data_IF_582484706440
#
_entry.id   IF_582484706440
#
_cell.length_a   1.000
_cell.length_b   1.000
_cell.length_c   1.000
_cell.angle_alpha   90.00
_cell.angle_beta   90.00
_cell.angle_gamma   90.00
#
_symmetry.space_group_name_H-M   'P 1'
#
loop_
_entity.id
_entity.type
_entity.pdbx_description
1 polymer ?
#
# COMPACT_ATOMS: atom_id res chain seq x y z
N UNK A 1 -17.44 -11.62 -45.34
CA UNK A 1 -17.60 -10.73 -44.05
C UNK A 1 -17.91 -11.00 -43.07
N UNK A 2 -17.98 -12.28 -42.35
CA UNK A 2 -18.37 -12.43 -40.92
C UNK A 2 -16.85 -12.45 -40.57
N UNK A 3 -15.95 -12.65 -40.78
CA UNK A 3 -14.38 -12.91 -40.33
C UNK A 3 -13.88 -11.24 -39.85
N UNK A 4 -14.11 -10.09 -40.95
CA UNK A 4 -13.69 -9.04 -40.90
C UNK A 4 -14.63 -8.42 -39.65
N UNK A 5 -15.80 -8.43 -39.29
CA UNK A 5 -16.63 -8.39 -38.15
C UNK A 5 -16.25 -8.39 -37.15
N UNK A 6 -15.77 -9.88 -36.95
CA UNK A 6 -15.19 -10.72 -35.68
C UNK A 6 -13.94 -9.21 -35.62
N UNK A 7 -12.69 -9.30 -36.28
CA UNK A 7 -12.03 -8.53 -36.20
C UNK A 7 -12.11 -7.08 -35.85
N UNK A 8 -13.24 -5.90 -36.05
CA UNK A 8 -13.56 -5.29 -35.87
C UNK A 8 -13.98 -5.16 -34.13
N UNK A 9 -14.87 -5.92 -33.88
CA UNK A 9 -15.72 -5.92 -32.28
C UNK A 9 -14.27 -6.28 -31.51
N UNK A 10 -13.18 -7.08 -32.03
CA UNK A 10 -12.05 -7.36 -30.75
C UNK A 10 -11.30 -6.23 -31.14
N UNK A 11 -11.16 -5.52 -32.23
CA UNK A 11 -10.20 -4.15 -31.96
C UNK A 11 -10.84 -2.97 -30.81
N UNK A 12 -12.37 -3.18 -31.88
CA UNK A 12 -13.42 -2.40 -30.58
C UNK A 12 -13.38 -2.48 -29.36
N UNK A 13 -12.84 -3.50 -28.76
CA UNK A 13 -13.23 -4.01 -27.35
C UNK A 13 -11.44 -3.90 -26.62
N UNK A 14 -10.54 -3.64 -27.64
CA UNK A 14 -9.25 -3.26 -27.27
C UNK A 14 -9.26 -1.45 -26.86
N UNK A 15 -10.26 -0.67 -27.44
CA UNK A 15 -10.00 0.63 -26.93
C UNK A 15 -11.02 0.82 -26.28
N UNK A 16 -11.61 0.24 -25.03
CA UNK A 16 -12.29 0.74 -24.10
C UNK A 16 -11.09 1.14 -23.21
N UNK A 17 -11.41 2.71 -22.57
CA UNK A 17 -10.35 2.84 -21.63
C UNK A 17 -10.65 2.80 -20.63
N UNK A 18 -9.57 2.08 -19.82
CA UNK A 18 -9.79 1.61 -18.29
C UNK A 18 -10.50 2.75 -17.38
N UNK A 19 -11.51 3.00 -17.21
CA UNK A 19 -11.68 4.28 -16.25
C UNK A 19 -11.16 3.61 -14.83
N UNK A 20 -10.57 3.93 -14.38
CA UNK A 20 -9.67 4.13 -13.24
C UNK A 20 -10.43 5.19 -12.77
N UNK A 21 -11.69 4.81 -11.95
CA UNK A 21 -12.54 5.20 -10.18
C UNK A 21 -10.95 5.61 -9.38
N UNK A 22 -10.41 7.21 -9.69
CA UNK A 22 -9.37 7.52 -8.57
C UNK A 22 -10.34 8.23 -7.37
N UNK A 23 -9.93 8.10 -5.96
CA UNK A 23 -10.94 8.36 -4.95
C UNK A 23 -10.81 9.72 -4.82
N UNK A 24 -11.41 10.63 -4.96
CA UNK A 24 -11.58 12.02 -4.75
C UNK A 24 -10.44 12.81 -3.67
N UNK A 25 -9.19 13.23 -4.15
CA UNK A 25 -7.74 14.09 -3.34
C UNK A 25 -9.14 14.97 -3.02
N UNK A 26 -8.59 16.05 -1.75
CA UNK A 26 -9.02 17.06 -1.21
C UNK A 26 -7.98 18.00 -0.68
N UNK A 27 -7.89 19.16 -1.32
CA UNK A 27 -6.40 19.94 -0.46
C UNK A 27 -6.77 20.04 0.64
N UNK A 28 -5.86 20.32 1.54
CA UNK A 28 -6.03 20.82 2.93
C UNK A 28 -5.02 21.45 3.46
N UNK A 29 -4.78 22.31 4.87
CA UNK A 29 -3.56 22.94 4.86
C UNK A 29 -2.43 22.64 6.10
N UNK A 30 -1.49 22.36 6.29
CA UNK A 30 -0.62 22.11 7.24
C UNK A 30 -1.20 22.64 8.67
N UNK A 31 -1.51 21.79 10.29
CA UNK A 31 -1.19 23.03 11.20
C UNK A 31 -0.11 22.03 12.12
N UNK A 32 0.12 21.07 12.46
CA UNK A 32 1.02 20.31 12.88
C UNK A 32 1.43 18.78 12.96
N UNK A 33 2.45 18.74 13.09
CA UNK A 33 2.78 17.23 13.13
C UNK A 33 2.81 17.08 15.08
N UNK A 34 2.24 15.27 15.12
CA UNK A 34 1.86 15.19 15.85
C UNK A 34 2.90 13.81 16.65
N UNK A 35 2.79 13.56 15.39
CA UNK A 35 3.87 12.27 14.87
C UNK A 35 4.14 11.45 13.63
N UNK A 36 4.95 10.35 13.52
CA UNK A 36 5.86 9.88 12.06
C UNK A 36 3.99 9.74 11.37
N UNK A 37 3.36 9.22 11.60
CA UNK A 37 2.03 8.44 11.01
C UNK A 37 0.61 9.53 11.21
N UNK A 38 0.89 10.66 12.17
CA UNK A 38 -0.17 11.37 12.59
C UNK A 38 0.11 12.63 12.45
N UNK A 39 -0.89 13.37 11.84
CA UNK A 39 -0.77 14.97 11.88
C UNK A 39 -1.96 15.68 11.92
N UNK A 40 -1.93 17.10 12.55
CA UNK A 40 -3.18 17.97 11.88
C UNK A 40 -3.48 18.62 11.10
N UNK A 41 -4.44 19.15 10.78
CA UNK A 41 -4.47 19.72 9.01
C UNK A 41 -5.86 20.55 9.71
N UNK A 42 -6.14 21.79 8.00
CA UNK A 42 -7.31 22.28 8.39
C UNK A 42 -8.10 22.07 6.91
N UNK A 43 -9.13 21.05 7.10
CA UNK A 43 -9.99 21.30 6.16
C UNK A 43 -11.33 21.50 5.95
N UNK A 44 -11.92 22.61 5.09
CA UNK A 44 -13.04 23.08 5.38
C UNK A 44 -13.28 24.26 6.42
N UNK A 45 -11.72 24.62 7.05
CA UNK A 45 -11.89 25.23 7.63
C UNK A 45 -12.01 25.27 9.00
N UNK A 46 -12.25 23.88 9.21
CA UNK A 46 -12.21 22.71 10.61
C UNK A 46 -10.54 22.15 10.90
N UNK A 47 -10.32 22.30 12.15
CA UNK A 47 -8.92 21.81 12.68
C UNK A 47 -9.42 19.74 12.30
N UNK A 48 -8.74 19.21 11.81
CA UNK A 48 -8.88 17.54 11.64
C UNK A 48 -7.73 17.11 12.24
N UNK A 49 -7.73 15.76 12.88
CA UNK A 49 -6.14 14.92 13.38
C UNK A 49 -6.28 13.91 11.98
N UNK A 50 -5.44 13.16 11.48
CA UNK A 50 -5.12 12.34 10.72
C UNK A 50 -4.21 11.17 10.96
N UNK A 51 -4.54 10.05 11.10
CA UNK A 51 -3.80 8.91 11.33
C UNK A 51 -3.80 8.34 10.03
N UNK A 52 -2.54 8.39 9.34
CA UNK A 52 -1.81 7.88 8.01
C UNK A 52 -2.17 6.44 7.97
N UNK A 53 -3.13 5.92 6.75
CA UNK A 53 -3.00 4.57 6.32
C UNK A 53 -2.31 3.70 6.06
N UNK A 54 -2.43 2.47 6.57
CA UNK A 54 -1.77 1.14 6.58
C UNK A 54 -0.38 1.03 6.55
N UNK A 55 -0.04 2.04 7.45
CA UNK A 55 1.54 2.21 8.23
C UNK A 55 1.31 2.64 9.63
N UNK A 56 2.61 1.86 10.51
CA UNK A 56 2.80 2.37 11.84
C UNK A 56 4.09 2.90 11.84
N UNK A 57 4.74 4.30 11.91
CA UNK A 57 5.75 4.50 12.69
C UNK A 57 6.29 3.97 14.29
N UNK A 58 7.80 3.83 14.21
CA UNK A 58 8.02 3.99 15.43
C UNK A 58 7.50 5.39 16.48
N UNK A 59 7.10 4.86 17.60
CA UNK A 59 6.94 5.61 18.39
C UNK A 59 7.64 7.20 18.88
N UNK A 60 7.66 8.30 19.38
CA UNK A 60 8.68 8.83 19.63
C UNK A 60 8.21 9.32 21.56
N UNK A 61 6.88 8.69 21.79
CA UNK A 61 6.78 9.12 23.22
C UNK A 61 5.32 7.83 23.66
N UNK A 62 6.41 6.54 23.74
CA UNK A 62 5.44 5.83 23.92
C UNK A 62 5.63 5.48 25.54
N UNK A 63 3.87 5.75 26.05
CA UNK A 63 3.99 5.77 27.70
C UNK A 63 4.59 4.94 28.98
N UNK A 64 5.30 3.85 28.33
CA UNK A 64 5.81 2.61 28.76
C UNK A 64 7.03 2.32 28.24
N UNK A 65 7.76 2.52 26.75
CA UNK A 65 8.82 2.44 26.67
C UNK A 65 9.70 3.32 26.26
N UNK A 66 9.30 4.46 26.23
CA UNK A 66 9.67 5.41 25.61
C UNK A 66 10.03 5.95 24.42
N UNK A 67 10.85 6.50 24.21
CA UNK A 67 11.30 6.60 22.50
C UNK A 67 11.84 5.19 22.02
N UNK A 68 10.84 4.85 20.72
CA UNK A 68 11.63 3.65 19.95
C UNK A 68 12.73 4.33 18.90
N UNK A 69 13.57 3.31 18.72
CA UNK A 69 14.18 4.04 17.51
C UNK A 69 13.91 3.62 16.08
N UNK A 70 14.44 5.26 15.84
CA UNK A 70 14.11 5.80 14.07
C UNK A 70 12.10 6.67 14.67
N UNK A 71 12.08 6.54 15.66
CA UNK A 71 10.62 7.67 16.00
C UNK A 71 10.81 9.02 15.65
N UNK A 72 12.08 9.43 16.05
CA UNK A 72 12.14 11.16 15.98
C UNK A 72 12.64 11.25 14.45
N UNK A 73 13.25 10.37 13.80
CA UNK A 73 13.57 10.66 12.50
C UNK A 73 12.23 10.20 11.54
N UNK A 74 11.60 9.62 12.07
CA UNK A 74 10.09 9.18 11.46
C UNK A 74 9.12 10.52 11.26
N UNK A 75 9.25 11.41 12.28
CA UNK A 75 8.46 12.12 12.47
C UNK A 75 9.28 13.80 12.00
N UNK A 76 10.30 13.87 12.07
CA UNK A 76 11.26 14.73 11.62
C UNK A 76 10.84 14.76 10.07
N UNK A 77 10.89 13.46 9.46
CA UNK A 77 10.92 13.38 8.02
C UNK A 77 9.52 13.75 7.51
N UNK A 78 8.32 13.21 7.76
CA UNK A 78 6.93 13.40 8.20
C UNK A 78 6.63 15.20 8.09
N UNK A 79 7.04 15.53 9.33
CA UNK A 79 6.85 17.00 9.21
C UNK A 79 7.63 17.81 8.43
N UNK A 80 8.90 17.83 8.21
CA UNK A 80 9.33 18.13 6.80
C UNK A 80 8.85 18.18 5.75
N UNK A 81 8.47 17.45 5.26
CA UNK A 81 7.78 16.91 3.66
C UNK A 81 6.48 17.73 3.90
N UNK A 82 5.92 17.58 5.08
CA UNK A 82 4.55 18.26 4.78
C UNK A 82 4.60 20.13 4.96
N UNK A 83 5.37 20.71 5.87
CA UNK A 83 6.01 22.05 6.13
C UNK A 83 6.64 22.49 5.22
N UNK A 84 7.43 21.79 3.88
CA UNK A 84 8.25 22.29 2.67
C UNK A 84 7.12 22.40 1.53
N UNK A 85 6.32 21.50 1.85
CA UNK A 85 5.29 21.70 0.28
C UNK A 85 4.59 22.75 0.07
N UNK A 86 4.52 22.41 -1.23
CA UNK A 86 3.76 23.22 -2.48
C UNK A 86 2.43 23.51 -2.23
N UNK A 87 1.54 21.46 -1.98
CA UNK A 87 0.45 21.33 -2.07
C UNK A 87 0.21 19.88 -0.80
N UNK A 88 -0.42 20.11 -0.37
CA UNK A 88 -1.25 18.93 0.63
C UNK A 88 -2.56 18.22 0.15
N UNK A 89 -2.79 17.21 0.02
CA UNK A 89 -4.01 16.34 -0.63
C UNK A 89 -4.29 15.54 0.49
N UNK A 90 -5.79 14.69 0.94
CA UNK A 90 -5.97 14.06 1.71
C UNK A 90 -6.89 12.84 0.53
N UNK A 91 -6.65 11.69 0.38
CA UNK A 91 -7.59 10.99 -0.30
C UNK A 91 -8.08 9.67 0.78
N UNK A 92 -9.31 9.63 0.63
CA UNK A 92 -9.99 8.86 1.86
C UNK A 92 -10.27 7.54 0.52
N UNK A 93 -9.79 6.74 1.40
CA UNK A 93 -10.51 5.08 0.31
C UNK A 93 -11.53 4.45 1.13
N UNK A 94 -12.07 4.05 -0.04
CA UNK A 94 -13.47 3.81 -0.21
C UNK A 94 -13.68 1.94 0.69
N UNK A 95 -12.40 1.46 0.91
CA UNK A 95 -12.41 0.27 1.93
C UNK A 95 -12.07 0.40 3.21
N UNK A 96 -11.91 2.06 3.38
CA UNK A 96 -11.44 2.62 4.70
C UNK A 96 -12.80 3.25 5.70
N UNK A 97 -13.15 2.71 6.98
CA UNK A 97 -13.51 3.51 7.72
C UNK A 97 -13.18 5.19 7.58
N UNK A 98 -14.09 5.95 7.95
CA UNK A 98 -13.46 7.60 7.50
C UNK A 98 -12.86 8.04 8.62
N UNK A 99 -13.22 7.12 9.82
CA UNK A 99 -12.31 7.73 11.23
C UNK A 99 -12.29 6.21 11.71
N UNK A 100 -11.39 6.52 12.72
CA UNK A 100 -10.82 5.18 14.08
C UNK A 100 -11.63 5.33 15.35
N UNK A 101 -11.88 4.93 15.86
CA UNK A 101 -12.19 4.23 17.20
C UNK A 101 -11.18 5.75 18.03
N UNK A 102 -10.59 6.24 18.10
CA UNK A 102 -10.41 7.59 18.39
C UNK A 102 -10.20 9.12 17.83
N UNK A 103 -11.28 9.03 16.71
CA UNK A 103 -12.07 10.28 16.17
C UNK A 103 -10.90 10.43 15.61
N UNK A 104 -9.82 9.89 14.75
CA UNK A 104 -9.26 10.42 13.85
C UNK A 104 -9.29 10.29 12.49
N UNK A 105 -9.24 10.78 11.85
CA UNK A 105 -9.67 10.94 10.40
C UNK A 105 -8.56 9.79 9.99
N UNK A 106 -8.79 8.94 8.85
CA UNK A 106 -8.12 8.03 7.91
C UNK A 106 -7.65 7.97 6.80
N UNK A 107 -6.85 8.18 6.01
CA UNK A 107 -6.44 8.90 4.86
C UNK A 107 -4.97 8.67 3.91
N UNK A 108 -5.14 8.41 2.90
CA UNK A 108 -3.83 8.85 2.29
C UNK A 108 -3.05 10.31 2.27
N UNK A 109 -1.88 10.54 2.72
CA UNK A 109 -1.55 11.69 2.48
C UNK A 109 -0.72 11.82 1.41
N UNK A 110 -0.98 12.86 0.63
CA UNK A 110 -0.08 13.70 -0.37
C UNK A 110 0.40 14.75 -0.62
N UNK A 111 1.69 14.84 -1.05
CA UNK A 111 2.42 15.52 -0.27
C UNK A 111 3.48 15.84 -1.77
N UNK A 112 2.79 17.15 -2.06
CA UNK A 112 3.39 17.60 -4.17
C UNK A 112 3.39 16.76 -4.83
N UNK A 113 1.98 15.74 -4.97
CA UNK A 113 1.61 14.56 -6.05
C UNK A 113 2.49 13.15 -5.53
N UNK A 114 3.78 13.10 -4.38
CA UNK A 114 4.02 12.04 -4.13
C UNK A 114 2.84 11.66 -2.34
N UNK A 115 2.90 10.60 -2.56
CA UNK A 115 2.07 9.65 -1.60
C UNK A 115 3.14 9.21 -0.10
N UNK A 116 2.70 10.12 0.64
CA UNK A 116 3.98 10.27 1.89
C UNK A 116 4.47 9.14 2.71
N UNK A 117 3.10 7.72 2.33
CA UNK A 117 3.39 7.00 3.32
C UNK A 117 4.30 5.48 2.71
N UNK A 118 4.11 6.18 1.21
CA UNK A 118 5.19 5.60 0.51
C UNK A 118 6.24 5.50 0.87
N UNK A 119 7.11 7.13 0.77
CA UNK A 119 8.16 7.49 1.26
C UNK A 119 8.52 6.92 2.39
N UNK A 120 8.09 7.28 3.33
CA UNK A 120 8.01 6.66 4.97
C UNK A 120 8.80 5.24 5.02
N UNK A 121 7.78 4.26 4.48
CA UNK A 121 7.89 2.72 4.41
C UNK A 121 9.41 2.31 3.09
N UNK A 122 9.74 3.04 1.81
CA UNK A 122 10.94 3.46 1.24
C UNK A 122 12.34 3.77 1.80
N UNK A 123 12.05 4.65 2.97
CA UNK A 123 13.10 5.26 3.75
C UNK A 123 13.55 4.60 5.11
N UNK A 124 12.01 3.38 4.97
CA UNK A 124 12.55 2.33 6.20
C UNK A 124 11.98 3.01 7.53
N UNK A 125 11.22 4.15 7.58
CA UNK A 125 10.43 4.98 8.88
C UNK A 125 9.64 4.75 8.93
N UNK A 126 8.67 3.76 8.61
CA UNK A 126 7.13 3.38 8.57
C UNK A 126 7.68 1.48 8.16
N UNK A 127 6.55 0.63 8.87
CA UNK A 127 6.12 -0.39 8.55
C UNK A 127 4.68 -0.59 7.73
N UNK A 128 4.50 -1.72 7.09
CA UNK A 128 3.15 -1.72 6.38
C UNK A 128 2.04 -2.20 8.06
N UNK A 129 1.30 -1.95 7.75
CA UNK A 129 0.15 -2.24 9.51
C UNK A 129 -1.21 -1.79 8.98
N UNK A 130 -1.84 -2.52 10.14
CA UNK A 130 -3.09 -2.44 10.69
C UNK A 130 -4.30 -1.88 9.56
N UNK A 131 -3.74 -3.36 8.52
CA UNK A 131 -4.44 -3.59 7.03
C UNK A 131 -6.28 -4.37 7.52
N UNK A 132 -6.68 -3.39 7.73
CA UNK A 132 -7.94 -4.06 8.39
C UNK A 132 -9.23 -4.04 7.16
N UNK A 133 -8.39 -4.21 5.83
CA UNK A 133 -9.40 -3.49 4.72
C UNK A 133 -8.34 -3.94 3.77
N UNK A 134 -8.88 -4.05 2.00
CA UNK A 134 -8.39 -4.14 1.08
C UNK A 134 -8.11 -2.83 0.11
N UNK A 135 -7.29 -1.88 0.97
CA UNK A 135 -7.20 -0.37 1.05
C UNK A 135 -6.11 -0.05 -0.59
N UNK A 136 -6.54 0.84 -0.89
CA UNK A 136 -5.75 1.16 -2.58
C UNK A 136 -4.55 1.06 -2.70
N UNK A 137 -3.72 1.35 -1.97
CA UNK A 137 -1.99 1.34 -2.30
C UNK A 137 -1.40 0.01 -1.35
N UNK A 138 -2.31 -0.69 -0.29
CA UNK A 138 -1.56 -1.73 0.50
C UNK A 138 -0.42 -2.27 -0.63
N UNK A 139 -0.60 -3.19 -1.56
CA UNK A 139 0.06 -3.90 -2.59
C UNK A 139 1.61 -3.35 -2.96
N UNK A 140 1.65 -2.30 -3.21
CA UNK A 140 2.56 -0.97 -3.25
C UNK A 140 3.50 -0.70 -2.10
N UNK A 141 2.75 -0.91 -1.20
CA UNK A 141 3.59 -0.51 0.00
C UNK A 141 4.17 -1.95 1.01
N UNK A 142 3.48 -2.79 0.15
CA UNK A 142 4.28 -4.58 0.81
C UNK A 142 5.40 -4.18 0.25
N UNK A 143 5.55 -4.23 -1.17
CA UNK A 143 6.40 -4.00 -2.41
C UNK A 143 7.87 -3.06 -1.76
N UNK A 144 6.91 -1.87 -1.79
CA UNK A 144 8.00 -0.93 -1.23
C UNK A 144 8.72 -1.37 0.26
N UNK A 145 7.59 -2.06 1.13
CA UNK A 145 8.56 -2.30 2.37
C UNK A 145 9.31 -3.47 1.92
N UNK A 146 9.36 -4.60 1.34
CA UNK A 146 10.16 -5.81 0.99
C UNK A 146 11.62 -5.13 0.46
N UNK A 147 11.31 -4.40 -0.38
CA UNK A 147 12.45 -3.52 -0.93
C UNK A 147 13.56 -2.66 0.16
N UNK A 148 12.83 -2.20 0.66
CA UNK A 148 13.59 -1.17 2.27
C UNK A 148 14.56 -2.26 3.09
N UNK A 149 13.26 -3.58 3.26
CA UNK A 149 13.88 -5.33 3.89
C UNK A 149 15.77 -5.36 3.18
N UNK A 150 15.30 -5.50 2.26
CA UNK A 150 16.21 -6.26 1.38
C UNK A 150 17.44 -4.86 1.15
N UNK A 151 16.88 -3.70 1.10
CA UNK A 151 18.46 -2.62 1.15
C UNK A 151 18.98 -2.31 2.59
N UNK A 152 17.99 -2.95 3.42
CA UNK A 152 18.25 -2.58 4.45
C UNK A 152 18.64 -1.27 5.41
N UNK A 153 17.57 -0.42 4.91
CA UNK A 153 17.38 0.97 5.07
C UNK A 153 16.54 1.27 6.49
N UNK A 154 16.86 2.38 6.83
CA UNK A 154 16.04 2.67 8.05
C UNK A 154 15.93 1.70 9.60
N UNK A 155 14.80 1.62 10.05
CA UNK A 155 15.17 0.79 11.02
C UNK A 155 15.06 -1.07 10.64
N UNK A 156 15.19 -1.39 9.51
CA UNK A 156 15.65 -2.27 8.47
C UNK A 156 17.13 -2.40 8.72
N UNK A 157 18.14 -1.49 9.17
CA UNK A 157 19.27 -1.47 8.82
C UNK A 157 20.21 -2.14 10.42
N UNK A 158 19.49 -2.04 11.37
CA UNK A 158 20.08 -2.99 12.55
C UNK A 158 19.21 -4.51 12.80
N UNK A 159 18.84 -4.93 11.68
CA UNK A 159 18.02 -6.42 11.86
C UNK A 159 19.01 -7.88 11.80
N UNK A 160 19.40 -7.36 13.25
CA UNK A 160 20.88 -8.69 13.65
C UNK A 160 20.11 -10.09 13.09
N UNK A 161 21.34 -10.51 12.24
CA UNK A 161 21.04 -11.84 12.06
C UNK A 161 20.86 -13.01 12.86
N UNK A 162 20.21 -12.48 14.25
CA UNK A 162 19.73 -13.87 15.31
C UNK A 162 18.39 -14.29 14.95
N UNK A 163 17.44 -13.46 14.27
CA UNK A 163 16.18 -13.39 13.66
C UNK A 163 16.15 -14.83 12.28
N UNK A 164 17.46 -14.31 11.37
CA UNK A 164 17.12 -15.75 10.11
C UNK A 164 17.75 -16.64 11.18
N UNK A 165 18.68 -16.91 11.98
CA UNK A 165 18.51 -18.86 12.56
C UNK A 165 17.52 -19.21 12.79
N UNK A 166 16.53 -18.43 13.11
CA UNK A 166 15.31 -19.18 13.72
C UNK A 166 14.14 -19.17 13.09
N UNK A 167 14.63 -18.59 12.28
CA UNK A 167 13.17 -18.66 10.79
C UNK A 167 13.62 -19.82 9.91
N UNK A 168 15.06 -20.05 9.22
CA UNK A 168 15.52 -20.84 8.54
C UNK A 168 14.99 -22.24 8.51
N UNK A 169 15.09 -22.40 9.77
CA UNK A 169 13.89 -23.56 10.05
C UNK A 169 12.38 -23.62 9.72
N UNK A 170 11.73 -23.06 9.42
CA UNK A 170 9.96 -22.73 9.31
C UNK A 170 9.87 -22.38 7.85
N UNK A 171 11.06 -21.51 7.29
CA UNK A 171 10.41 -21.11 6.02
C UNK A 171 10.43 -22.14 5.05
N UNK A 172 11.51 -23.18 4.99
CA UNK A 172 12.09 -24.40 4.10
C UNK A 172 10.60 -25.40 4.49
N UNK A 173 9.78 -25.11 5.21
CA UNK A 173 9.02 -26.09 5.25
C UNK A 173 7.21 -25.47 4.25
N UNK A 174 7.33 -23.84 4.88
CA UNK A 174 6.11 -23.38 4.62
C UNK A 174 6.40 -22.96 2.65
N UNK A 175 7.52 -22.46 2.58
CA UNK A 175 7.81 -22.18 0.65
C UNK A 175 7.42 -23.65 -0.27
N UNK A 176 7.93 -24.61 0.29
CA UNK A 176 7.50 -26.20 -0.24
C UNK A 176 6.28 -26.30 -0.35
N UNK A 177 4.83 -25.99 0.41
CA UNK A 177 3.49 -25.98 0.52
C UNK A 177 3.06 -25.10 -0.42
N UNK A 178 3.53 -23.67 -0.54
CA UNK A 178 3.06 -22.66 -0.94
C UNK A 178 3.33 -22.98 -2.61
N UNK A 179 4.38 -22.87 -2.77
CA UNK A 179 5.19 -23.29 -4.61
C UNK A 179 4.20 -25.16 -5.10
N UNK A 180 4.16 -25.91 -4.18
CA UNK A 180 2.71 -27.07 -4.82
C UNK A 180 1.73 -26.28 -4.68
N UNK A 181 1.17 -25.58 -3.80
CA UNK A 181 -0.35 -25.32 -3.81
C UNK A 181 -0.50 -24.12 -5.12
N UNK A 182 0.83 -23.16 -5.41
CA UNK A 182 0.42 -22.29 -6.84
C UNK A 182 0.47 -23.00 -7.95
N UNK A 183 1.77 -24.26 -8.02
CA UNK A 183 1.71 -24.95 -9.14
C UNK A 183 0.18 -26.36 -9.36
N UNK A 184 -0.32 -25.93 -8.45
CA UNK A 184 -1.55 -26.90 -8.62
C UNK A 184 -2.90 -26.16 -8.66
N UNK A 185 -2.73 -25.04 -8.45
CA UNK A 185 -3.91 -23.90 -9.33
C UNK A 185 -3.74 -23.30 -10.62
N UNK A 186 -2.18 -23.19 -11.03
CA UNK A 186 -1.56 -22.64 -11.92
C UNK A 186 -2.53 -24.09 -13.55
N UNK A 187 -1.89 -25.24 -12.68
CA UNK A 187 -2.28 -26.36 -13.58
C UNK A 187 -3.80 -26.76 -13.76
N UNK A 188 -4.48 -26.22 -12.61
CA UNK A 188 -6.20 -26.30 -12.73
C UNK A 188 -6.12 -25.15 -13.76
N UNK A 189 -6.16 -24.26 -13.44
CA UNK A 189 -6.07 -22.44 -14.30
C UNK A 189 -6.20 -22.76 -16.07
N UNK A 190 -4.97 -23.45 -16.29
CA UNK A 190 -4.78 -23.44 -17.51
C UNK A 190 -5.50 -24.83 -18.13
N UNK A 191 -5.80 -26.18 -17.19
CA UNK A 191 -6.47 -26.60 -17.82
C UNK A 191 -7.90 -26.78 -18.37
N UNK A 192 -8.13 -25.42 -17.43
CA UNK A 192 -9.61 -25.23 -17.24
C UNK A 192 -9.76 -23.84 -18.74
N UNK A 193 -8.67 -23.29 -18.97
CA UNK A 193 -8.54 -22.30 -20.22
C UNK A 193 -8.86 -23.33 -21.18
N UNK A 194 -7.53 -23.63 -21.31
CA UNK A 194 -7.46 -25.06 -22.29
C UNK A 194 -8.84 -25.92 -22.87
N UNK A 195 -9.84 -26.54 -22.08
CA UNK A 195 -11.24 -26.79 -22.43
C UNK A 195 -12.02 -25.47 -22.84
N UNK A 196 -11.66 -24.75 -22.15
CA UNK A 196 -12.82 -23.50 -23.20
C UNK A 196 -12.57 -23.01 -24.05
N UNK A 197 -10.92 -22.69 -24.82
CA UNK A 197 -10.48 -22.29 -25.80
C UNK A 197 -11.06 -23.33 -26.81
N UNK A 198 -11.21 -25.02 -26.46
CA UNK A 198 -11.08 -25.66 -27.58
C UNK A 198 -12.77 -25.94 -27.71
N UNK A 199 -13.56 -25.38 -26.64
CA UNK A 199 -14.85 -25.23 -26.91
C UNK A 199 -15.45 -23.99 -27.57
N UNK A 200 -14.34 -23.33 -27.34
CA UNK A 200 -14.94 -21.71 -28.43
C UNK A 200 -14.55 -22.16 -30.15
N UNK A 201 -13.37 -23.04 -30.23
CA UNK A 201 -12.74 -23.39 -31.42
C UNK A 201 -13.89 -24.02 -32.03
N UNK A 202 -14.75 -25.30 -31.56
CA UNK A 202 -15.50 -26.15 -32.18
C UNK A 202 -16.71 -25.90 -32.27
N UNK A 203 -17.27 -24.57 -32.00
CA UNK A 203 -18.16 -23.81 -32.19
C UNK A 203 -18.29 -22.63 -33.27
N UNK A 204 -16.83 -22.36 -33.78
CA UNK A 204 -16.38 -21.20 -34.90
C UNK A 204 -16.00 -22.02 -35.77
N UNK A 205 -15.50 -23.27 -35.75
CA UNK A 205 -14.99 -24.17 -36.98
C UNK A 205 -16.53 -25.50 -37.22
#
# INVERSE_FOLDING_TARGET
MKKRAIYLILFMLLIFPSVTYANEKKEVEFKSCIDGDTARFIMDKEEIKVRFLAIDTPETNHPKKGEEPYGKEAKEYTCNRITNASKIELEFDDNSDKKDKYNRYLAWVYVDDSLLEEELVQNGLAKVAYLYGDYSYTDKLKETEEEAKENKVGMYSDVDNSYNATNKNNENSKTNLDEELEDKIYNKVMNTLSKFVKKILREIF
#
